data_IF_820327869497
#
_entry.id   IF_820327869497
#
_cell.length_a   1.000
_cell.length_b   1.000
_cell.length_c   1.000
_cell.angle_alpha   90.00
_cell.angle_beta   90.00
_cell.angle_gamma   90.00
#
_symmetry.space_group_name_H-M   'P 1'
#
loop_
_entity.id
_entity.type
_entity.pdbx_description
1 polymer ?
#
# COMPACT_ATOMS: atom_id res chain seq x y z
N UNK A 1 0.15 11.88 4.87
CA UNK A 1 -0.50 11.80 6.10
C UNK A 1 -1.46 10.84 5.14
N UNK A 2 -0.91 9.08 5.73
CA UNK A 2 -1.43 8.35 5.43
C UNK A 2 -0.57 7.18 6.05
N UNK A 3 0.67 7.26 5.62
CA UNK A 3 1.31 5.82 6.01
C UNK A 3 1.45 5.64 7.73
N UNK A 4 1.85 6.89 8.55
CA UNK A 4 1.48 6.40 10.30
C UNK A 4 0.13 5.78 10.40
N UNK A 5 -0.88 6.71 9.95
CA UNK A 5 -2.15 5.97 10.29
C UNK A 5 -2.75 4.63 10.08
N UNK A 6 -2.23 4.08 8.64
CA UNK A 6 -2.24 2.65 8.38
C UNK A 6 -1.27 1.72 9.07
N UNK A 7 -0.21 2.19 9.59
CA UNK A 7 0.47 1.33 10.77
C UNK A 7 -0.20 0.95 11.55
N UNK A 8 -0.64 1.96 12.09
CA UNK A 8 -1.91 1.92 13.22
C UNK A 8 -3.17 1.05 13.03
N UNK A 9 -3.27 1.08 12.27
CA UNK A 9 -4.37 0.47 12.05
C UNK A 9 -3.65 -1.54 11.75
N UNK A 10 -2.92 -1.40 11.01
CA UNK A 10 -2.27 -2.85 11.13
C UNK A 10 -2.11 -3.07 12.11
N UNK A 11 -1.43 -2.52 13.26
CA UNK A 11 -1.38 -2.64 14.92
C UNK A 11 -2.57 -3.49 15.25
N UNK A 12 -3.24 -2.34 15.24
CA UNK A 12 -4.55 -2.40 15.90
C UNK A 12 -5.64 -3.83 15.29
N UNK A 13 -5.23 -3.99 14.28
CA UNK A 13 -5.63 -5.26 13.36
C UNK A 13 -5.07 -6.82 14.31
N UNK A 14 -3.97 -6.67 14.65
CA UNK A 14 -2.95 -7.50 15.75
C UNK A 14 -3.39 -7.88 16.27
N UNK A 15 -4.77 -7.24 17.18
CA UNK A 15 -5.78 -7.27 18.09
C UNK A 15 -7.04 -8.35 18.48
N UNK A 16 -7.17 -8.54 17.05
CA UNK A 16 -8.23 -9.68 16.85
C UNK A 16 -8.17 -10.37 15.87
N UNK A 17 -9.39 -11.39 15.36
CA UNK A 17 -8.99 -12.69 14.84
C UNK A 17 -8.49 -12.43 13.26
N UNK A 18 -9.14 -11.51 12.40
CA UNK A 18 -8.88 -11.47 11.43
C UNK A 18 -7.58 -10.98 10.93
N UNK A 19 -6.47 -11.24 9.53
CA UNK A 19 -5.64 -11.01 9.48
C UNK A 19 -5.60 -9.95 8.08
N UNK A 20 -4.55 -9.21 8.89
CA UNK A 20 -4.77 -7.99 8.12
C UNK A 20 -3.20 -7.52 6.82
N UNK A 21 -3.43 -7.48 5.48
CA UNK A 21 -2.22 -7.52 4.32
C UNK A 21 -1.80 -6.27 4.09
N UNK A 22 -0.66 -5.75 4.45
CA UNK A 22 -0.22 -4.09 3.85
C UNK A 22 0.81 -4.26 2.63
N UNK A 23 0.32 -3.38 1.99
CA UNK A 23 1.00 -3.01 0.96
C UNK A 23 1.86 -1.73 0.74
N UNK A 24 2.86 -1.14 -0.17
CA UNK A 24 3.01 0.12 -0.53
C UNK A 24 2.93 0.18 -2.11
N UNK A 25 1.88 1.07 -2.85
CA UNK A 25 2.09 1.39 -3.92
C UNK A 25 3.37 2.22 -4.44
N UNK A 26 3.87 1.91 -5.41
CA UNK A 26 5.14 2.56 -6.02
C UNK A 26 5.33 2.80 -7.47
N UNK A 27 4.23 2.22 -7.96
CA UNK A 27 4.41 1.95 -9.96
C UNK A 27 3.76 3.94 -9.96
N UNK A 28 4.54 4.22 -11.02
CA UNK A 28 4.45 5.53 -11.38
C UNK A 28 3.60 5.51 -12.58
N UNK A 29 2.08 5.87 -12.82
CA UNK A 29 1.61 5.71 -13.82
C UNK A 29 2.32 7.28 -14.89
N UNK A 30 2.31 7.34 -16.19
CA UNK A 30 2.77 8.54 -17.07
C UNK A 30 1.64 9.17 -17.32
N UNK A 31 1.36 10.25 -17.13
CA UNK A 31 0.41 11.14 -17.06
C UNK A 31 0.84 12.09 -17.80
N UNK A 32 0.06 12.57 -19.26
CA UNK A 32 0.64 13.16 -20.62
C UNK A 32 2.00 13.40 -20.76
N UNK A 33 2.23 12.38 -20.95
CA UNK A 33 3.80 12.03 -21.26
C UNK A 33 5.05 12.26 -19.82
N UNK A 34 4.47 12.51 -18.78
CA UNK A 34 5.39 12.54 -17.38
C UNK A 34 5.30 12.02 -16.87
N UNK A 35 6.32 11.40 -15.94
CA UNK A 35 6.49 10.47 -14.50
C UNK A 35 6.48 11.28 -13.56
N UNK A 36 6.66 12.76 -13.21
CA UNK A 36 6.60 13.27 -12.61
C UNK A 36 6.11 13.16 -11.08
N UNK A 37 4.46 12.89 -11.03
CA UNK A 37 3.64 12.81 -10.15
C UNK A 37 4.16 11.71 -9.48
N UNK A 38 5.30 10.89 -9.92
CA UNK A 38 4.79 9.62 -9.72
C UNK A 38 3.84 8.66 -8.25
N UNK A 39 4.06 8.07 -7.72
CA UNK A 39 3.03 7.42 -6.95
C UNK A 39 1.82 8.73 -6.16
N UNK A 40 1.69 9.22 -7.08
CA UNK A 40 0.29 9.98 -6.24
C UNK A 40 -0.77 9.57 -5.69
N UNK A 41 -1.55 10.32 -5.07
CA UNK A 41 -2.80 9.86 -4.23
C UNK A 41 -3.85 9.09 -5.28
N UNK A 42 -4.66 8.15 -4.85
CA UNK A 42 -5.36 7.06 -5.65
C UNK A 42 -4.62 7.00 -7.09
N UNK A 43 -3.41 6.78 -6.92
CA UNK A 43 -2.81 6.24 -9.04
C UNK A 43 -3.23 5.03 -8.99
N UNK A 44 -3.46 3.81 -7.71
CA UNK A 44 -3.40 2.79 -7.88
C UNK A 44 -4.75 2.13 -8.38
N UNK A 45 -6.06 3.27 -8.53
CA UNK A 45 -7.08 2.84 -8.59
C UNK A 45 -7.52 2.59 -9.95
N UNK A 46 -7.09 3.10 -11.26
CA UNK A 46 -6.80 2.44 -12.02
C UNK A 46 -6.72 1.38 -12.56
N UNK A 47 -5.64 1.06 -11.82
CA UNK A 47 -4.93 -0.70 -12.12
C UNK A 47 -5.79 -1.39 -11.88
N UNK A 48 -6.31 -1.09 -10.43
CA UNK A 48 -7.13 -1.98 -9.63
C UNK A 48 -8.14 -2.76 -10.14
N UNK A 49 -9.36 -1.59 -10.95
CA UNK A 49 -10.47 -1.57 -11.84
C UNK A 49 -10.31 -2.10 -13.17
N UNK A 50 -8.88 -1.74 -13.53
CA UNK A 50 -8.45 -1.88 -15.00
C UNK A 50 -9.03 -1.25 -15.47
N UNK A 51 -9.57 -0.07 -15.27
CA UNK A 51 -10.22 0.99 -15.90
C UNK A 51 -9.15 2.24 -15.83
N UNK A 52 -8.62 2.61 -16.93
CA UNK A 52 -7.89 4.13 -17.40
C UNK A 52 -8.48 5.25 -17.52
N UNK A 53 -9.61 5.41 -18.04
CA UNK A 53 -10.87 6.38 -18.20
C UNK A 53 -10.54 8.06 -17.34
N UNK A 54 -8.97 7.86 -16.72
CA UNK A 54 -9.11 8.74 -15.35
C UNK A 54 -7.89 9.19 -15.10
N UNK A 55 -7.42 10.34 -14.80
CA UNK A 55 -6.29 11.02 -14.78
C UNK A 55 -5.42 11.31 -15.66
N UNK A 56 -5.79 10.77 -16.99
CA UNK A 56 -5.13 11.60 -18.48
C UNK A 56 -3.73 10.24 -18.71
N UNK A 57 -3.63 8.88 -18.21
CA UNK A 57 -2.60 7.87 -17.97
C UNK A 57 -2.33 7.71 -19.69
N UNK A 58 -1.09 7.93 -19.96
CA UNK A 58 -1.01 7.05 -21.17
C UNK A 58 -0.65 5.55 -20.79
N UNK A 59 -1.46 4.66 -21.65
CA UNK A 59 -1.57 3.79 -20.73
C UNK A 59 -0.57 2.80 -21.87
N UNK A 60 0.54 2.12 -21.05
CA UNK A 60 1.78 1.28 -22.16
C UNK A 60 0.99 -0.26 -21.60
N UNK A 61 1.34 -1.39 -22.99
CA UNK A 61 1.43 -2.69 -22.46
C UNK A 61 2.20 -2.92 -20.67
N UNK A 62 3.10 -2.01 -20.38
CA UNK A 62 3.63 -2.39 -19.15
C UNK A 62 2.56 -2.20 -18.13
N UNK A 63 1.60 -1.38 -17.98
CA UNK A 63 0.18 -0.91 -17.38
C UNK A 63 -0.79 -1.83 -17.20
N UNK A 64 -1.29 -2.15 -18.47
CA UNK A 64 -2.61 -3.22 -18.68
C UNK A 64 -1.55 -4.86 -17.95
N UNK A 65 -0.41 -4.65 -18.14
CA UNK A 65 -0.03 -6.20 -17.76
C UNK A 65 0.48 -6.22 -16.13
N UNK A 66 0.50 -4.95 -15.23
CA UNK A 66 0.77 -4.39 -14.31
C UNK A 66 -1.25 -4.84 -13.90
N UNK A 67 -2.42 -4.05 -14.27
CA UNK A 67 -3.39 -3.93 -14.27
C UNK A 67 -3.89 -5.41 -13.93
N UNK A 68 -3.47 -6.24 -14.77
CA UNK A 68 -3.68 -7.64 -14.05
C UNK A 68 -3.35 -8.33 -13.31
N UNK A 69 -2.00 -8.28 -12.81
CA UNK A 69 -1.66 -8.24 -11.54
C UNK A 69 -2.49 -8.10 -10.33
N UNK A 70 -2.48 -6.71 -10.28
CA UNK A 70 -3.71 -6.06 -9.26
C UNK A 70 -4.96 -6.52 -9.21
N UNK A 71 -5.48 -6.58 -10.50
CA UNK A 71 -7.03 -7.27 -10.44
C UNK A 71 -6.62 -8.67 -9.53
N UNK A 72 -5.95 -9.52 -9.85
CA UNK A 72 -5.62 -11.14 -9.20
C UNK A 72 -5.54 -11.06 -8.01
N UNK A 73 -4.50 -9.96 -7.15
CA UNK A 73 -4.72 -9.58 -5.95
C UNK A 73 -5.84 -9.46 -5.22
N UNK A 74 -6.23 -8.24 -5.56
CA UNK A 74 -7.65 -7.79 -5.19
C UNK A 74 -8.49 -9.36 -5.23
N UNK A 75 -9.02 -10.14 -6.11
CA UNK A 75 -9.65 -10.91 -7.02
C UNK A 75 -9.37 -12.18 -5.72
N UNK A 76 -8.16 -12.59 -5.19
CA UNK A 76 -8.07 -13.30 -4.80
C UNK A 76 -8.48 -13.04 -3.14
N UNK A 77 -8.19 -11.94 -2.96
CA UNK A 77 -8.30 -11.64 -1.82
C UNK A 77 -9.88 -11.65 -0.95
N UNK A 78 -10.94 -11.00 -2.42
CA UNK A 78 -11.99 -11.06 -2.03
C UNK A 78 -12.94 -12.59 -2.30
N UNK A 79 -12.36 -13.63 -2.35
CA UNK A 79 -12.44 -14.84 -2.86
C UNK A 79 -12.43 -15.53 -1.32
N UNK A 80 -11.04 -15.64 -1.00
CA UNK A 80 -10.45 -16.59 0.04
C UNK A 80 -9.64 -15.57 0.67
N UNK A 81 -10.05 -14.51 1.26
CA UNK A 81 -9.40 -13.76 2.24
C UNK A 81 -7.71 -13.55 2.37
N UNK A 82 -7.31 -13.86 1.13
CA UNK A 82 -5.78 -14.07 0.89
C UNK A 82 -5.09 -13.11 -0.35
N UNK A 83 -4.07 -12.84 -0.65
CA UNK A 83 -4.23 -12.18 -1.89
C UNK A 83 -3.06 -12.78 -2.51
N UNK A 84 -3.30 -12.73 -3.61
CA UNK A 84 -1.95 -13.82 -4.35
C UNK A 84 -0.82 -13.34 -4.65
N UNK A 85 0.60 -13.42 -4.09
CA UNK A 85 1.65 -13.15 -5.18
C UNK A 85 2.36 -14.25 -5.88
N UNK A 86 1.12 -14.99 -6.80
CA UNK A 86 1.97 -16.03 -7.21
C UNK A 86 2.37 -17.39 -6.62
N UNK A 87 3.63 -17.42 -6.32
CA UNK A 87 4.41 -18.40 -5.81
C UNK A 87 5.01 -18.38 -4.51
N UNK A 88 4.54 -17.15 -3.79
CA UNK A 88 5.51 -16.40 -2.57
C UNK A 88 3.92 -16.45 -1.88
N UNK A 89 3.86 -16.24 -0.41
CA UNK A 89 3.11 -15.96 0.48
C UNK A 89 2.81 -14.75 1.06
N UNK A 90 1.83 -13.59 0.72
CA UNK A 90 1.69 -12.67 1.18
C UNK A 90 1.97 -12.46 2.96
N UNK A 91 2.75 -12.12 3.46
CA UNK A 91 2.86 -11.75 5.06
C UNK A 91 1.58 -11.24 5.44
N UNK A 92 0.89 -11.61 6.29
CA UNK A 92 -0.18 -11.30 7.74
C UNK A 92 0.49 -10.04 8.64
N UNK A 93 0.43 -9.24 8.47
CA UNK A 93 0.76 -8.04 9.12
C UNK A 93 1.24 -8.16 10.44
N UNK A 94 2.21 -8.22 11.28
CA UNK A 94 3.02 -8.63 12.21
C UNK A 94 3.33 -6.91 12.93
N UNK A 95 3.11 -6.63 14.30
CA UNK A 95 3.17 -5.69 14.69
C UNK A 95 5.25 -5.65 15.02
N UNK A 96 5.73 -6.53 14.89
CA UNK A 96 7.49 -6.89 15.03
C UNK A 96 7.96 -6.57 13.46
N UNK A 97 7.97 -7.37 12.73
CA UNK A 97 8.56 -6.98 11.74
C UNK A 97 8.02 -6.17 10.96
N UNK A 98 6.66 -5.73 11.04
CA UNK A 98 5.33 -4.94 9.95
C UNK A 98 5.90 -5.24 8.19
N UNK A 99 6.17 -6.30 8.25
CA UNK A 99 5.56 -7.30 7.03
C UNK A 99 4.91 -6.04 5.68
N UNK A 100 5.41 -5.90 4.39
CA UNK A 100 4.26 -5.51 3.54
C UNK A 100 4.93 -5.82 2.06
N UNK A 101 4.20 -5.72 1.44
CA UNK A 101 4.57 -6.40 -0.58
C UNK A 101 4.68 -4.52 -0.87
N UNK A 102 5.84 -4.44 -1.54
CA UNK A 102 5.95 -3.23 -2.32
C UNK A 102 5.17 -3.56 -3.72
N UNK A 103 4.17 -2.89 -4.45
CA UNK A 103 3.83 -2.91 -5.45
C UNK A 103 4.26 -2.09 -6.08
N UNK A 104 5.22 -2.44 -7.05
CA UNK A 104 6.45 -1.92 -8.34
C UNK A 104 6.30 -2.93 -9.76
N UNK A 105 7.45 -2.28 -10.45
CA UNK A 105 7.67 -3.35 -11.30
C UNK A 105 8.31 -4.23 -11.04
N UNK A 106 8.79 -4.58 -9.73
CA UNK A 106 9.09 -5.64 -9.04
C UNK A 106 8.69 -6.06 -7.72
N UNK A 107 7.35 -7.02 -7.75
CA UNK A 107 6.72 -7.14 -6.25
C UNK A 107 7.75 -7.78 -5.43
N UNK A 108 7.92 -6.82 -4.33
CA UNK A 108 8.91 -7.46 -3.26
C UNK A 108 8.08 -7.50 -2.11
N UNK A 109 8.71 -8.00 -0.98
CA UNK A 109 8.36 -8.42 0.55
C UNK A 109 9.13 -7.46 1.05
N UNK A 110 9.05 -6.15 1.94
CA UNK A 110 9.91 -5.62 2.28
C UNK A 110 9.56 -5.77 4.16
N UNK A 111 10.62 -4.49 4.63
CA UNK A 111 10.06 -4.78 6.31
C UNK A 111 10.53 -3.66 6.47
N UNK A 112 9.19 -3.44 7.57
CA UNK A 112 9.23 -1.88 8.58
C UNK A 112 9.42 -0.71 7.67
N UNK A 113 8.15 -0.50 6.95
CA UNK A 113 7.74 0.22 6.13
C UNK A 113 7.69 2.04 6.75
N UNK A 114 9.11 2.40 6.27
CA UNK A 114 9.43 3.89 6.87
C UNK A 114 9.11 4.06 8.57
N UNK A 115 9.52 3.49 9.16
CA UNK A 115 9.50 3.02 10.70
C UNK A 115 9.90 4.13 11.88
N UNK A 116 11.30 4.73 10.90
CA UNK A 116 11.79 5.66 11.65
C UNK A 116 10.94 7.43 11.58
N UNK A 117 10.06 7.36 10.38
CA UNK A 117 9.59 8.62 9.91
C UNK A 117 8.24 8.10 10.57
N UNK A 118 8.01 7.36 10.89
CA UNK A 118 6.29 7.31 11.75
C UNK A 118 6.78 7.58 13.12
N UNK A 119 7.55 7.00 13.66
CA UNK A 119 8.07 6.96 14.88
C UNK A 119 7.94 8.33 15.42
N UNK A 120 8.62 9.52 14.97
CA UNK A 120 9.04 10.34 15.13
C UNK A 120 8.13 11.22 14.65
N UNK A 121 6.77 11.01 13.95
CA UNK A 121 6.13 11.87 14.02
C UNK A 121 4.52 11.53 15.00
N UNK A 122 4.68 10.04 15.09
CA UNK A 122 3.77 10.08 16.12
C UNK A 122 4.17 10.44 17.84
N UNK A 123 5.55 10.43 17.96
CA UNK A 123 5.87 10.98 19.16
C UNK A 123 5.67 12.49 18.85
N UNK A 124 5.93 13.08 18.21
CA UNK A 124 5.76 14.34 17.90
C UNK A 124 3.88 14.79 18.40
N UNK A 125 3.30 14.43 17.63
CA UNK A 125 1.72 14.10 17.43
C UNK A 125 1.37 13.69 19.23
N UNK A 126 2.08 12.76 20.11
CA UNK A 126 1.58 12.49 21.23
C UNK A 126 1.90 13.77 22.08
N UNK A 127 3.21 13.89 22.38
CA UNK A 127 3.75 15.01 22.81
C UNK A 127 2.69 16.43 22.93
N UNK A 128 2.47 16.29 21.74
CA UNK A 128 1.62 17.92 21.45
C UNK A 128 0.31 17.53 21.85
N UNK A 129 -0.35 16.09 22.05
CA UNK A 129 -2.17 15.94 22.15
C UNK A 129 -1.61 15.34 23.43
N UNK A 130 -0.86 15.27 24.58
CA UNK A 130 -0.80 15.15 25.55
C UNK A 130 -0.52 16.57 26.71
N UNK A 131 -0.08 17.15 26.56
CA UNK A 131 -0.08 18.82 27.06
C UNK A 131 -0.74 19.17 26.65
N UNK A 132 -1.92 19.32 25.84
CA UNK A 132 -2.86 20.23 25.80
C UNK A 132 -4.22 19.95 27.08
N UNK A 133 -3.36 19.33 27.52
CA UNK A 133 -4.74 18.85 29.22
C UNK A 133 -4.46 20.19 30.31
N UNK A 134 -3.72 21.43 30.15
CA UNK A 134 -3.89 22.39 30.74
C UNK A 134 -4.82 23.86 30.35
#
# INVERSE_FOLDING_TARGET
>A
MFTAQMQKWGKLMSSVESPAYLYLWNWYPSINGSKEYRAFHAAEVPYIFGNFDVFDIDVSDKDLNFSKVMMEIWTSFAKDGIPSLGKEEWPIFDPKNQRYVLLDENIEIKDGLRTRKVRLINEAYDKVRNNFED
#
